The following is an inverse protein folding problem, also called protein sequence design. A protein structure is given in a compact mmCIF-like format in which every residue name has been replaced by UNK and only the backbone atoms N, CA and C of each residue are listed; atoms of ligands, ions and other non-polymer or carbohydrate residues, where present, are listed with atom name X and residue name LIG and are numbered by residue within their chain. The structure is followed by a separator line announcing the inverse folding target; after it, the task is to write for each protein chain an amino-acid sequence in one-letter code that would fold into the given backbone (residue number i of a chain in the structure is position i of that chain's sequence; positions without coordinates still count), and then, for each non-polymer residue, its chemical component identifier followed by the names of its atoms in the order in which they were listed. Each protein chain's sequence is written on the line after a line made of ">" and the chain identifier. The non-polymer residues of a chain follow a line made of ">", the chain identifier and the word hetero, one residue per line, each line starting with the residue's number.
data_IF_496407525678
#
_entry.id   IF_496407525678
#
_cell.length_a   1.000
_cell.length_b   1.000
_cell.length_c   1.000
_cell.angle_alpha   90.00
_cell.angle_beta   90.00
_cell.angle_gamma   90.00
#
_symmetry.space_group_name_H-M   'P 1'
#
loop_
_entity.id
_entity.type
_entity.pdbx_description
1 polymer ?
#
# COMPACT_ATOMS: atom_id res chain seq x y z
N UNK A 1 26.40 -5.70 -15.06
CA UNK A 1 26.44 -4.44 -15.46
C UNK A 1 26.18 -3.70 -14.45
N UNK A 2 26.83 -2.38 -14.58
CA UNK A 2 26.84 -1.42 -13.32
C UNK A 2 25.92 -0.25 -14.35
N UNK A 3 25.06 0.07 -13.06
CA UNK A 3 23.79 0.86 -13.25
C UNK A 3 24.38 2.37 -13.56
N UNK A 4 23.71 3.18 -14.55
CA UNK A 4 23.50 4.57 -15.22
C UNK A 4 22.26 5.21 -14.84
N UNK A 5 23.13 6.76 -14.34
CA UNK A 5 21.71 7.63 -14.66
C UNK A 5 21.16 7.64 -16.22
N UNK A 6 19.41 7.56 -15.62
CA UNK A 6 18.50 7.20 -16.93
C UNK A 6 18.13 5.73 -16.93
N UNK A 7 19.17 5.07 -16.27
CA UNK A 7 18.73 3.64 -16.25
C UNK A 7 17.02 2.96 -15.86
N UNK A 8 16.13 2.20 -16.27
CA UNK A 8 14.80 1.97 -15.94
C UNK A 8 15.30 0.97 -15.19
N UNK A 9 14.49 1.18 -13.80
CA UNK A 9 14.91 -0.12 -12.74
C UNK A 9 13.86 -0.15 -12.10
N UNK A 10 13.93 -1.90 -11.66
CA UNK A 10 13.07 -2.67 -10.80
C UNK A 10 14.31 -2.86 -9.18
N UNK A 11 13.80 -2.18 -8.41
CA UNK A 11 13.82 -2.11 -6.96
C UNK A 11 13.67 -2.71 -5.64
N UNK A 12 14.26 -3.25 -5.29
CA UNK A 12 13.62 -3.79 -3.98
C UNK A 12 14.21 -3.01 -2.63
N UNK A 13 13.36 -2.83 -1.57
CA UNK A 13 14.28 -1.87 -0.47
C UNK A 13 13.17 -2.19 0.79
N UNK A 14 14.04 -2.10 2.17
CA UNK A 14 13.48 -2.26 3.24
C UNK A 14 13.84 -0.36 3.56
N UNK A 15 13.25 0.45 4.02
CA UNK A 15 13.84 1.47 4.81
C UNK A 15 13.47 1.12 6.22
N UNK A 16 14.17 1.76 6.62
CA UNK A 16 14.61 2.06 8.38
C UNK A 16 14.80 3.28 8.96
N UNK A 17 14.33 3.91 10.04
CA UNK A 17 14.68 5.12 10.62
C UNK A 17 15.58 4.29 11.89
N UNK A 18 17.00 5.05 11.51
CA UNK A 18 18.13 4.22 12.04
C UNK A 18 18.20 4.59 13.90
N UNK A 19 17.45 5.53 14.60
CA UNK A 19 17.48 5.84 15.79
C UNK A 19 16.62 5.36 16.35
N UNK A 20 15.39 4.71 15.46
CA UNK A 20 14.62 3.80 16.86
C UNK A 20 14.89 2.11 16.14
N UNK A 21 15.22 2.34 14.86
CA UNK A 21 15.01 0.84 14.10
C UNK A 21 14.02 0.66 13.80
N UNK A 22 12.45 1.16 13.64
CA UNK A 22 11.84 0.70 13.14
C UNK A 22 11.53 1.31 11.45
N UNK A 23 11.27 0.12 10.71
CA UNK A 23 11.04 -0.15 9.48
C UNK A 23 9.64 1.13 9.31
N UNK A 24 9.77 1.82 8.27
CA UNK A 24 8.99 2.96 7.68
C UNK A 24 7.89 2.33 6.65
N UNK A 25 9.08 1.49 5.47
CA UNK A 25 8.72 1.52 4.20
C UNK A 25 9.14 0.25 3.31
N UNK A 26 8.82 -0.70 3.26
CA UNK A 26 9.00 -1.49 2.32
C UNK A 26 8.05 -2.43 0.87
N UNK A 27 9.33 -2.66 0.21
CA UNK A 27 8.53 -3.44 -1.11
C UNK A 27 8.36 -5.12 -1.00
N UNK A 28 9.08 -5.18 0.11
CA UNK A 28 8.84 -7.34 0.37
C UNK A 28 7.18 -7.13 1.25
N UNK A 29 6.32 -8.06 0.83
CA UNK A 29 5.68 -8.22 1.92
C UNK A 29 5.33 -9.30 3.02
N UNK A 30 6.34 -9.96 2.57
CA UNK A 30 6.80 -10.36 4.52
C UNK A 30 6.99 -9.52 5.33
N UNK A 31 7.77 -8.89 5.12
CA UNK A 31 8.54 -7.33 5.73
C UNK A 31 7.55 -6.32 6.27
N UNK A 32 6.66 -6.55 4.96
CA UNK A 32 5.55 -5.53 5.77
C UNK A 32 4.70 -6.07 6.75
N UNK A 33 4.69 -7.07 6.71
CA UNK A 33 3.39 -8.20 7.68
C UNK A 33 3.91 -8.27 9.42
N UNK A 34 5.30 -8.65 9.16
CA UNK A 34 6.17 -8.82 10.07
C UNK A 34 5.96 -7.28 11.20
N UNK A 35 6.05 -6.12 9.98
CA UNK A 35 6.43 -4.93 10.94
C UNK A 35 4.94 -3.89 10.97
N UNK A 36 3.79 -4.71 10.83
CA UNK A 36 2.68 -4.33 11.19
C UNK A 36 2.51 -3.45 10.02
N UNK A 37 3.27 -2.99 8.61
CA UNK A 37 2.82 -1.62 7.70
C UNK A 37 2.06 -2.63 6.56
N UNK A 38 1.56 -3.63 6.38
CA UNK A 38 0.83 -4.03 5.56
C UNK A 38 -0.38 -3.50 5.00
N UNK A 39 -0.81 -3.50 4.10
CA UNK A 39 -2.24 -2.70 3.55
C UNK A 39 -2.60 -3.57 2.63
N UNK A 40 -3.69 -3.88 2.51
CA UNK A 40 -4.87 -4.90 1.59
C UNK A 40 -4.41 -4.19 0.59
N UNK A 41 -4.78 -2.66 0.15
CA UNK A 41 -4.51 -1.96 -0.97
C UNK A 41 -3.40 -1.65 -1.61
N UNK A 42 -2.19 -2.30 -0.86
CA UNK A 42 -0.87 -1.98 -1.38
C UNK A 42 -0.33 -2.78 -2.55
N UNK A 43 0.33 -2.57 -3.46
CA UNK A 43 1.07 -4.09 -3.94
C UNK A 43 2.50 -4.25 -3.90
N UNK A 44 3.17 -5.17 -3.25
CA UNK A 44 4.18 -5.40 -3.12
C UNK A 44 5.04 -5.67 -3.88
N UNK A 45 6.38 -5.74 -4.44
CA UNK A 45 6.88 -5.78 -5.08
C UNK A 45 7.94 -5.52 -5.39
N UNK A 46 9.15 -5.24 -6.46
CA UNK A 46 10.21 -4.04 -7.00
C UNK A 46 9.33 -3.48 -7.55
N UNK A 47 10.00 -2.46 -7.10
CA UNK A 47 9.42 -0.95 -7.75
C UNK A 47 10.13 -0.61 -8.55
N UNK A 48 9.72 0.25 -9.38
CA UNK A 48 9.68 0.76 -10.35
C UNK A 48 10.23 2.55 -10.45
N UNK A 49 11.53 2.95 -11.00
CA UNK A 49 12.52 4.05 -10.76
C UNK A 49 13.20 4.15 -12.07
N UNK A 50 13.06 5.56 -12.10
CA UNK A 50 14.31 5.81 -13.25
C UNK A 50 15.09 6.95 -12.69
N UNK A 51 16.48 6.00 -12.89
CA UNK A 51 17.81 6.63 -11.86
C UNK A 51 18.10 8.12 -12.14
N UNK A 52 18.32 9.29 -11.30
CA UNK A 52 18.44 10.61 -11.50
C UNK A 52 17.16 11.55 -11.71
N UNK A 53 16.03 11.02 -11.48
CA UNK A 53 14.62 12.15 -11.91
C UNK A 53 13.92 12.20 -10.69
N UNK A 54 14.88 11.92 -9.40
CA UNK A 54 14.20 11.93 -8.19
C UNK A 54 12.77 11.28 -7.67
N UNK A 55 13.23 9.83 -8.23
CA UNK A 55 12.02 9.24 -7.57
C UNK A 55 12.47 8.55 -6.65
N UNK A 56 13.46 8.60 -6.28
CA UNK A 56 13.93 8.08 -4.58
C UNK A 56 15.02 9.65 -4.45
N UNK A 57 15.16 9.18 -2.79
CA UNK A 57 15.86 10.39 -1.97
C UNK A 57 17.29 10.27 -3.07
N UNK A 58 17.45 11.87 -3.54
CA UNK A 58 18.98 11.94 -3.84
C UNK A 58 20.10 10.96 -3.73
N UNK A 59 20.63 10.91 -2.15
CA UNK A 59 21.37 10.62 -1.56
C UNK A 59 21.31 8.85 -2.37
N UNK A 60 20.14 8.56 -2.16
CA UNK A 60 20.47 6.73 -2.61
C UNK A 60 20.34 6.74 -3.93
N UNK A 61 19.59 7.93 -4.98
CA UNK A 61 19.56 7.63 -6.24
C UNK A 61 21.33 7.90 -6.54
N UNK A 62 21.99 8.47 -5.92
CA UNK A 62 23.74 8.97 -6.36
C UNK A 62 24.56 7.57 -5.69
N UNK A 63 23.64 6.81 -4.73
CA UNK A 63 24.85 5.52 -4.14
C UNK A 63 24.44 4.12 -5.21
N UNK A 64 23.22 4.45 -5.54
CA UNK A 64 22.71 3.27 -6.72
C UNK A 64 23.46 3.29 -8.18
N UNK A 65 23.88 4.52 -7.99
CA UNK A 65 25.09 4.58 -9.42
C UNK A 65 26.12 3.81 -9.75
N UNK A 66 26.31 2.90 -10.66
CA UNK A 66 28.03 2.24 -10.82
C UNK A 66 27.60 0.74 -9.68
N UNK A 67 26.14 0.46 -9.44
CA UNK A 67 25.79 -0.63 -8.39
C UNK A 67 25.35 -1.90 -9.64
N UNK A 68 25.80 -2.96 -9.04
CA UNK A 68 25.50 -4.31 -9.41
C UNK A 68 24.08 -4.35 -9.52
N UNK A 69 23.63 -5.16 -10.34
CA UNK A 69 22.57 -6.28 -9.95
C UNK A 69 22.02 -7.07 -9.64
N UNK A 70 21.40 -7.61 -8.24
CA UNK A 70 21.31 -8.28 -7.83
C UNK A 70 22.27 -8.80 -6.37
N UNK A 71 22.98 -7.84 -6.41
CA UNK A 71 23.49 -7.40 -4.69
C UNK A 71 22.70 -6.36 -3.97
N UNK A 72 22.57 -6.92 -2.90
CA UNK A 72 21.84 -6.31 -1.29
C UNK A 72 23.38 -4.67 -1.18
N UNK A 73 23.05 -3.74 -1.33
CA UNK A 73 23.52 -2.48 -0.34
C UNK A 73 22.57 -1.89 0.74
N UNK A 74 23.47 -1.78 1.78
CA UNK A 74 22.87 -0.77 2.58
C UNK A 74 23.52 0.55 2.80
N UNK A 75 22.21 1.45 2.55
CA UNK A 75 22.61 2.84 2.44
C UNK A 75 22.14 3.86 3.12
N UNK A 76 23.40 4.20 4.55
CA UNK A 76 22.90 5.72 5.59
C UNK A 76 22.70 6.92 4.77
N UNK A 77 21.82 7.21 4.64
CA UNK A 77 20.97 8.69 4.29
C UNK A 77 20.49 9.64 5.63
N UNK A 78 22.18 10.54 5.82
CA UNK A 78 21.78 11.72 6.75
C UNK A 78 20.29 12.97 6.62
N UNK A 79 20.40 13.46 7.43
CA UNK A 79 18.74 14.29 6.92
C UNK A 79 18.69 14.88 5.40
N UNK A 80 20.04 15.80 5.64
CA UNK A 80 20.42 16.74 4.26
C UNK A 80 20.55 15.73 3.00
N UNK A 81 20.56 14.28 3.00
CA UNK A 81 20.54 13.90 1.64
C UNK A 81 19.76 12.82 1.76
N UNK A 82 18.68 12.99 2.71
CA UNK A 82 16.99 12.13 2.59
C UNK A 82 15.99 12.99 2.45
N UNK A 83 15.30 12.98 3.61
CA UNK A 83 13.93 13.71 3.36
C UNK A 83 14.71 15.64 4.34
N UNK A 84 15.80 15.57 4.24
CA UNK A 84 15.79 17.22 4.72
C UNK A 84 15.67 17.77 5.92
N UNK A 85 16.64 18.74 7.29
CA UNK A 85 16.25 18.69 8.12
C UNK A 85 15.11 19.18 8.64
N UNK A 86 14.97 19.29 10.01
CA UNK A 86 13.32 20.15 10.27
C UNK A 86 13.31 21.31 10.30
N UNK A 87 12.44 21.88 9.87
CA UNK A 87 12.71 23.43 9.74
C UNK A 87 11.74 23.81 10.67
N UNK A 88 11.83 24.52 11.67
CA UNK A 88 11.29 25.36 12.96
C UNK A 88 9.97 26.05 12.44
N UNK A 89 10.39 26.58 11.34
CA UNK A 89 9.26 27.79 10.84
C UNK A 89 8.04 26.48 10.50
N UNK A 90 8.38 25.49 9.72
CA UNK A 90 7.21 24.65 9.85
C UNK A 90 5.95 23.83 11.02
N UNK A 91 6.73 24.61 12.00
CA UNK A 91 5.58 24.19 13.33
C UNK A 91 4.90 25.14 13.91
N UNK A 92 3.80 25.09 13.99
CA UNK A 92 2.97 26.34 14.64
C UNK A 92 2.31 25.72 15.43
N UNK A 93 2.28 26.64 16.48
CA UNK A 93 0.92 26.61 17.95
C UNK A 93 -0.70 27.13 16.90
N UNK A 94 -1.38 26.20 17.04
CA UNK A 94 -2.80 26.18 16.85
C UNK A 94 -3.38 25.96 17.36
N UNK A 95 -4.68 27.52 18.08
CA UNK A 95 -5.73 27.25 18.58
C UNK A 95 -6.72 25.71 18.65
N UNK A 96 -6.56 25.09 19.93
CA UNK A 96 -7.64 23.77 20.28
C UNK A 96 -8.73 23.48 19.53
N UNK A 97 -9.32 25.18 19.37
CA UNK A 97 -10.61 25.06 19.13
C UNK A 97 -11.16 25.08 17.38
N UNK A 98 -9.88 25.72 16.74
CA UNK A 98 -9.82 25.38 15.41
C UNK A 98 -10.26 24.04 15.02
N UNK A 99 -9.59 23.00 15.69
CA UNK A 99 -9.70 21.49 15.32
C UNK A 99 -10.84 21.35 15.64
N UNK A 100 -11.52 21.28 17.02
CA UNK A 100 -13.03 21.07 17.06
C UNK A 100 -14.09 21.76 16.03
N UNK A 101 -13.40 23.08 15.80
CA UNK A 101 -14.73 23.48 14.89
C UNK A 101 -14.45 22.72 13.37
N UNK A 102 -13.41 21.97 12.98
CA UNK A 102 -13.24 21.51 11.79
C UNK A 102 -13.63 20.06 12.05
N UNK A 103 -14.19 19.30 13.54
CA UNK A 103 -14.47 17.76 13.82
C UNK A 103 -12.96 17.04 13.97
N UNK A 104 -11.99 17.84 14.20
CA UNK A 104 -10.73 17.05 14.43
C UNK A 104 -10.26 17.16 15.50
N UNK A 105 -10.10 15.52 16.29
CA UNK A 105 -9.76 15.72 17.30
C UNK A 105 -8.35 15.02 17.35
N UNK A 106 -6.75 16.18 18.15
CA UNK A 106 -5.70 16.04 17.21
C UNK A 106 -5.34 15.32 18.77
N UNK A 107 -5.03 14.25 18.57
CA UNK A 107 -4.11 13.37 19.68
C UNK A 107 -2.42 13.37 19.24
N UNK A 108 -1.54 13.75 19.97
CA UNK A 108 -0.18 13.20 19.82
C UNK A 108 0.60 12.13 18.98
N UNK A 109 1.11 12.60 18.04
CA UNK A 109 1.77 11.26 17.12
C UNK A 109 0.41 11.49 15.79
N UNK A 110 -0.58 11.89 15.89
CA UNK A 110 -1.42 11.47 14.74
C UNK A 110 -1.10 12.30 13.51
N UNK A 111 -1.06 11.86 12.27
CA UNK A 111 -0.81 11.91 11.00
C UNK A 111 -2.09 12.55 10.62
N UNK A 112 -2.42 14.57 10.13
CA UNK A 112 -4.00 14.92 10.25
C UNK A 112 -3.78 15.46 9.05
N UNK A 113 -4.88 16.10 8.25
CA UNK A 113 -4.98 17.10 6.95
C UNK A 113 -5.49 18.09 7.92
N UNK A 114 -4.95 19.23 7.98
CA UNK A 114 -5.10 20.66 8.43
C UNK A 114 -5.17 21.90 7.80
N UNK A 115 -5.78 23.21 7.45
CA UNK A 115 -5.60 23.55 6.16
C UNK A 115 -5.35 23.28 4.74
N UNK A 116 -5.65 21.66 4.33
CA UNK A 116 -5.53 21.33 3.17
C UNK A 116 -3.78 20.77 2.89
N UNK A 117 -3.20 21.00 4.04
CA UNK A 117 -1.84 20.26 3.90
C UNK A 117 -1.91 18.75 5.15
N UNK A 118 -0.91 17.90 4.88
CA UNK A 118 -0.79 16.98 5.58
C UNK A 118 0.37 17.54 7.01
N UNK A 119 -0.24 17.47 7.79
CA UNK A 119 0.81 18.10 9.18
C UNK A 119 1.04 16.49 10.09
N UNK A 120 1.81 16.78 11.51
CA UNK A 120 1.63 15.81 12.35
C UNK A 120 1.95 16.67 13.48
N UNK A 121 0.49 15.92 14.45
CA UNK A 121 0.24 16.41 15.99
C UNK A 121 1.36 16.33 16.73
N UNK A 122 2.43 17.12 17.27
CA UNK A 122 3.08 17.24 18.16
C UNK A 122 3.16 16.58 19.80
N UNK A 123 2.47 17.92 20.20
CA UNK A 123 1.76 18.07 21.32
C UNK A 123 0.32 18.52 21.54
N UNK A 124 -0.44 18.38 22.51
CA UNK A 124 -1.73 19.27 22.68
C UNK A 124 -1.43 19.42 24.24
N UNK A 125 -1.61 20.47 24.55
CA UNK A 125 -1.83 21.03 25.57
C UNK A 125 -1.90 22.96 25.82
N UNK A 126 -2.60 23.33 27.36
CA UNK A 126 -3.24 24.62 27.35
C UNK A 126 -3.61 25.75 26.49
N UNK A 127 -4.80 24.62 25.97
CA UNK A 127 -5.95 25.34 24.79
C UNK A 127 -4.85 25.52 23.48
N UNK A 128 -4.01 24.89 23.02
CA UNK A 128 -3.47 24.94 22.07
C UNK A 128 -2.60 23.29 21.82
N UNK A 129 -2.57 23.23 20.09
CA UNK A 129 -2.23 21.78 19.36
C UNK A 129 -1.02 22.69 18.67
N UNK A 130 0.55 21.59 18.99
CA UNK A 130 1.17 21.92 18.04
C UNK A 130 1.74 21.29 17.06
N UNK A 131 1.03 21.70 15.51
CA UNK A 131 1.36 20.93 14.40
C UNK A 131 2.49 21.43 13.59
N UNK A 132 3.23 19.97 13.21
CA UNK A 132 4.32 20.05 12.25
C UNK A 132 3.46 19.74 11.05
N UNK A 133 4.46 20.79 9.72
CA UNK A 133 4.38 20.57 8.49
C UNK A 133 5.19 20.19 7.87
N UNK A 134 6.34 19.56 8.61
CA UNK A 134 7.46 18.96 7.99
C UNK A 134 7.41 17.52 7.66
N UNK A 135 7.95 16.95 6.87
CA UNK A 135 7.47 15.94 6.48
C UNK A 135 8.16 14.47 7.57
N UNK A 136 7.30 13.64 7.65
CA UNK A 136 7.55 12.94 8.87
C UNK A 136 8.78 12.15 9.32
N UNK A 137 9.51 12.11 7.98
CA UNK A 137 11.21 11.61 8.84
C UNK A 137 12.23 12.76 8.25
N UNK A 138 11.44 14.12 8.23
CA UNK A 138 12.74 14.85 8.26
C UNK A 138 13.35 14.80 9.78
N UNK A 139 14.49 15.26 9.18
CA UNK A 139 15.50 15.46 10.72
C UNK A 139 15.98 13.75 10.89
N UNK A 140 15.65 12.60 10.24
CA UNK A 140 15.54 11.34 10.74
C UNK A 140 16.89 10.86 9.66
N UNK A 141 18.29 10.56 10.20
CA UNK A 141 19.34 9.44 9.55
C UNK A 141 18.33 8.34 9.48
N UNK A 142 17.99 7.79 8.00
CA UNK A 142 17.27 6.97 7.28
C UNK A 142 18.90 5.38 6.88
N UNK A 143 18.12 4.18 7.03
CA UNK A 143 19.11 2.99 6.57
C UNK A 143 17.74 2.45 5.22
N UNK A 144 18.52 2.36 4.08
CA UNK A 144 18.00 1.71 3.18
C UNK A 144 18.56 0.40 2.91
N UNK A 145 17.59 -0.72 3.01
CA UNK A 145 18.66 -1.50 2.48
C UNK A 145 18.20 -1.94 1.12
N UNK A 146 18.89 -1.90 -0.09
CA UNK A 146 18.49 -2.22 -1.53
C UNK A 146 18.75 -3.27 -2.37
N UNK A 147 17.83 -3.81 -2.99
CA UNK A 147 18.40 -4.22 -4.04
C UNK A 147 18.11 -4.08 -5.61
N UNK A 148 19.33 -3.92 -6.71
CA UNK A 148 18.20 -4.20 -7.62
C UNK A 148 18.21 -5.15 -8.35
N UNK A 149 16.81 -5.52 -9.13
CA UNK A 149 16.58 -6.71 -9.72
C UNK A 149 16.69 -6.98 -10.58
N UNK A 150 16.40 -5.51 -11.57
CA UNK A 150 16.46 -6.02 -13.26
C UNK A 150 16.79 -4.30 -13.59
N UNK A 151 17.06 -3.97 -14.69
CA UNK A 151 17.34 -3.03 -15.55
C UNK A 151 16.17 -3.48 -16.58
N UNK A 152 15.29 -2.72 -16.59
CA UNK A 152 14.36 -2.64 -17.63
C UNK A 152 15.29 -1.95 -19.16
N UNK A 153 15.13 -3.15 -20.40
CA UNK A 153 15.41 -2.97 -21.18
C UNK A 153 14.20 -2.85 -22.69
N UNK A 154 13.17 -3.58 -22.45
CA UNK A 154 12.04 -3.31 -23.44
C UNK A 154 11.69 -2.16 -23.06
N UNK A 155 11.34 -1.33 -23.99
CA UNK A 155 10.19 -0.04 -24.37
C UNK A 155 9.26 -0.37 -23.71
N UNK A 156 8.73 -1.49 -24.73
CA UNK A 156 6.93 -1.98 -24.28
C UNK A 156 7.15 -1.96 -22.43
N UNK A 157 7.97 -2.40 -21.72
CA UNK A 157 8.04 -2.53 -20.50
C UNK A 157 7.98 -1.47 -19.58
N UNK A 158 9.09 -0.33 -20.26
CA UNK A 158 9.16 0.59 -19.77
C UNK A 158 7.91 1.78 -19.54
N UNK A 159 7.37 1.07 -21.01
CA UNK A 159 6.17 1.86 -21.21
C UNK A 159 4.82 1.55 -19.94
N UNK A 160 4.46 0.32 -20.15
CA UNK A 160 3.89 0.04 -18.69
C UNK A 160 4.00 0.42 -17.78
N UNK A 161 5.49 0.48 -17.32
CA UNK A 161 5.51 0.64 -15.80
C UNK A 161 5.60 2.27 -15.56
N UNK A 162 5.63 3.00 -16.84
CA UNK A 162 5.56 4.29 -16.25
C UNK A 162 4.07 4.93 -16.37
N UNK A 163 3.02 3.72 -16.88
CA UNK A 163 1.68 3.53 -16.82
C UNK A 163 1.44 3.35 -15.55
N UNK A 164 2.04 2.56 -14.88
CA UNK A 164 1.44 1.68 -13.62
C UNK A 164 1.68 2.60 -12.38
N UNK A 165 2.68 3.75 -12.93
CA UNK A 165 3.09 4.48 -11.69
C UNK A 165 2.29 5.54 -11.35
N UNK A 166 1.19 6.20 -12.62
CA UNK A 166 0.25 7.30 -12.56
C UNK A 166 -0.70 6.74 -12.84
N UNK A 167 -1.06 5.03 -12.90
CA UNK A 167 -2.07 4.23 -12.44
C UNK A 167 -1.88 3.46 -12.15
N UNK A 168 -1.76 3.90 -10.56
CA UNK A 168 -1.62 2.24 -9.51
C UNK A 168 -2.91 1.15 -9.92
N UNK A 169 -3.82 1.71 -9.40
CA UNK A 169 -5.22 1.11 -9.09
C UNK A 169 -5.21 -0.15 -9.88
N UNK A 170 -4.68 -0.06 -11.06
CA UNK A 170 -5.08 -1.15 -11.92
C UNK A 170 -3.68 -1.88 -12.88
N UNK A 171 -3.95 -2.85 -12.91
CA UNK A 171 -2.36 -3.42 -13.19
C UNK A 171 -2.04 -3.46 -14.54
N UNK A 172 -0.96 -3.45 -14.59
CA UNK A 172 0.04 -2.77 -16.02
C UNK A 172 -0.73 -4.30 -16.93
N UNK A 173 -0.59 -5.03 -17.07
CA UNK A 173 -0.91 -6.08 -18.14
C UNK A 173 -1.86 -6.09 -18.14
N UNK A 174 -2.92 -5.35 -17.81
CA UNK A 174 -4.45 -4.88 -18.74
C UNK A 174 -4.33 -4.02 -19.64
N UNK A 175 -3.03 -2.83 -19.39
CA UNK A 175 -3.38 -1.72 -20.64
C UNK A 175 -2.23 -2.50 -21.55
N UNK A 176 -2.61 -2.61 -23.07
CA UNK A 176 -2.67 -2.24 -24.30
C UNK A 176 -1.32 -1.76 -24.54
N UNK A 177 -0.34 -1.62 -25.20
CA UNK A 177 0.81 -1.07 -26.00
C UNK A 177 1.09 -1.33 -27.37
N UNK A 178 0.71 -0.58 -28.54
CA UNK A 178 1.04 -0.69 -29.60
C UNK A 178 1.71 0.90 -30.51
N UNK A 179 2.53 0.32 -30.82
CA UNK A 179 3.80 1.43 -31.37
C UNK A 179 4.11 1.06 -32.87
N UNK A 180 3.93 2.54 -33.95
CA UNK A 180 3.60 2.26 -34.89
C UNK A 180 4.52 3.84 -35.24
N UNK A 181 5.62 2.85 -35.70
CA UNK A 181 6.84 4.30 -35.78
C UNK A 181 7.08 5.48 -34.83
N UNK A 182 6.35 6.32 -34.98
CA UNK A 182 6.41 7.31 -33.77
C UNK A 182 5.20 7.77 -33.12
N UNK A 183 4.56 6.89 -33.67
CA UNK A 183 2.83 6.78 -32.58
C UNK A 183 2.76 6.10 -31.48
N UNK A 184 2.45 6.13 -30.91
CA UNK A 184 1.97 5.21 -29.48
C UNK A 184 0.34 5.57 -29.12
N UNK A 185 0.02 4.46 -29.36
CA UNK A 185 -1.12 3.89 -28.82
C UNK A 185 -1.59 3.11 -27.44
N UNK A 186 -2.00 3.82 -26.39
CA UNK A 186 -2.07 3.06 -25.17
C UNK A 186 -3.32 2.66 -24.93
N UNK A 187 -4.07 1.31 -25.24
CA UNK A 187 -5.13 1.08 -24.70
C UNK A 187 -5.50 0.79 -23.71
N UNK A 188 -6.39 1.57 -22.90
CA UNK A 188 -6.47 1.27 -20.98
C UNK A 188 -7.75 0.74 -21.39
N UNK A 189 -7.87 -0.09 -20.17
CA UNK A 189 -8.94 -1.02 -19.52
C UNK A 189 -10.24 -0.15 -19.07
N UNK A 190 -11.23 -1.35 -19.30
CA UNK A 190 -12.65 -1.20 -18.76
C UNK A 190 -12.25 -0.90 -17.20
N UNK A 191 -11.74 -1.50 -16.53
CA UNK A 191 -11.78 -0.94 -14.70
C UNK A 191 -11.11 0.16 -14.86
N UNK A 192 -9.96 1.49 -15.97
CA UNK A 192 -9.94 2.36 -15.22
C UNK A 192 -10.93 3.69 -15.74
N UNK A 193 -11.77 3.22 -16.61
CA UNK A 193 -12.70 4.31 -17.04
C UNK A 193 -13.43 5.51 -16.11
N UNK A 194 -13.68 4.91 -15.09
CA UNK A 194 -14.60 4.97 -13.81
C UNK A 194 -13.51 5.99 -13.01
N UNK A 195 -11.71 5.64 -12.90
CA UNK A 195 -10.87 6.09 -11.87
C UNK A 195 -11.03 7.57 -11.69
N UNK A 196 -11.27 8.43 -10.55
CA UNK A 196 -11.13 9.62 -10.18
C UNK A 196 -9.94 10.38 -11.04
N UNK A 197 -9.40 11.33 -11.71
CA UNK A 197 -8.84 11.88 -11.74
C UNK A 197 -7.90 11.46 -13.05
N UNK A 198 -8.21 9.81 -13.95
CA UNK A 198 -7.87 9.38 -14.82
C UNK A 198 -7.43 10.46 -16.05
N UNK A 199 -7.85 11.47 -16.43
CA UNK A 199 -7.82 12.11 -17.03
C UNK A 199 -6.59 13.37 -17.18
N UNK A 200 -6.33 12.73 -15.96
CA UNK A 200 -5.06 14.00 -14.93
C UNK A 200 -3.93 12.79 -14.99
N UNK A 201 -4.02 11.75 -14.86
CA UNK A 201 -2.94 10.42 -15.45
C UNK A 201 -2.54 10.64 -16.39
N UNK A 202 -3.39 10.47 -17.37
CA UNK A 202 -2.97 10.35 -18.63
C UNK A 202 -2.48 11.82 -19.23
N UNK A 203 -2.57 12.57 -18.60
CA UNK A 203 -1.50 13.95 -18.73
C UNK A 203 -0.37 14.04 -18.14
N UNK A 204 0.02 13.24 -17.24
CA UNK A 204 1.30 13.01 -16.22
C UNK A 204 1.87 11.57 -17.39
N UNK A 205 1.01 10.75 -17.46
CA UNK A 205 1.84 9.96 -18.48
C UNK A 205 2.41 10.22 -19.77
N UNK A 206 1.42 10.66 -20.51
CA UNK A 206 1.58 11.84 -21.45
C UNK A 206 3.43 12.45 -21.42
N UNK A 207 3.35 13.32 -20.57
CA UNK A 207 4.57 14.18 -20.14
C UNK A 207 5.46 13.00 -19.89
N UNK A 208 5.58 12.24 -18.97
CA UNK A 208 6.60 11.15 -18.99
C UNK A 208 7.29 9.94 -19.65
N UNK A 209 6.23 9.88 -20.74
CA UNK A 209 6.60 9.31 -21.88
C UNK A 209 7.29 10.30 -23.13
N UNK A 210 6.75 11.51 -23.41
CA UNK A 210 7.35 12.75 -24.15
C UNK A 210 9.25 12.73 -23.39
N UNK A 211 9.34 12.75 -22.25
CA UNK A 211 10.06 13.21 -21.94
C UNK A 211 11.34 11.86 -21.76
N UNK A 212 11.02 10.29 -22.12
CA UNK A 212 12.00 9.21 -21.58
C UNK A 212 12.03 8.54 -23.49
N UNK A 213 11.16 9.47 -24.15
CA UNK A 213 11.06 8.63 -25.54
C UNK A 213 10.58 9.62 -26.56
N UNK A 214 11.74 10.08 -27.20
CA UNK A 214 11.80 11.82 -27.66
C UNK A 214 11.84 11.39 -28.66
N UNK A 215 11.82 10.35 -29.12
CA UNK A 215 11.24 9.53 -30.79
C UNK A 215 9.63 9.51 -30.67
N UNK A 216 8.82 9.99 -29.96
CA UNK A 216 7.56 9.31 -30.15
C UNK A 216 7.22 10.92 -30.24
N UNK A 217 6.23 10.99 -31.29
CA UNK A 217 5.56 12.63 -32.05
C UNK A 217 4.46 12.60 -31.25
N UNK A 218 3.62 11.06 -31.33
CA UNK A 218 2.01 11.40 -31.15
C UNK A 218 1.83 10.26 -29.91
N UNK A 219 0.68 10.36 -29.02
CA UNK A 219 0.27 9.61 -27.79
C UNK A 219 -1.07 9.42 -27.94
N UNK A 220 -1.57 8.60 -28.40
CA UNK A 220 -3.01 8.48 -28.45
C UNK A 220 -3.59 7.07 -26.91
N UNK A 221 -4.94 7.43 -26.80
CA UNK A 221 -5.18 7.06 -25.55
C UNK A 221 -6.60 6.41 -25.84
N UNK A 222 -6.86 5.37 -26.32
CA UNK A 222 -7.96 4.38 -26.71
C UNK A 222 -8.40 3.72 -25.51
N UNK A 223 -9.94 3.94 -25.35
CA UNK A 223 -10.96 3.43 -24.96
C UNK A 223 -11.92 2.70 -25.90
N UNK A 224 -12.10 1.53 -25.20
CA UNK A 224 -13.17 0.49 -25.99
C UNK A 224 -14.53 -0.02 -25.39
N UNK A 225 -15.22 0.40 -25.41
CA UNK A 225 -16.96 -0.12 -24.91
C UNK A 225 -17.30 -1.26 -25.80
N UNK A 226 -17.45 -2.30 -25.15
CA UNK A 226 -17.66 -3.22 -25.46
C UNK A 226 -19.06 -3.47 -25.28
N UNK A 227 -20.04 -4.09 -25.97
CA UNK A 227 -21.35 -4.10 -25.79
C UNK A 227 -21.37 -5.42 -25.23
N UNK A 228 -22.18 -4.93 -23.92
CA UNK A 228 -21.90 -6.48 -22.98
C UNK A 228 -23.35 -7.68 -23.81
N UNK A 229 -23.13 -9.10 -23.86
CA UNK A 229 -24.02 -9.49 -24.61
C UNK A 229 -25.48 -9.54 -23.17
N UNK A 230 -26.49 -9.71 -24.09
CA UNK A 230 -27.50 -9.74 -22.71
C UNK A 230 -27.13 -10.92 -21.67
N UNK A 231 -27.59 -10.77 -20.57
CA UNK A 231 -27.25 -11.75 -19.61
C UNK A 231 -27.86 -13.16 -19.98
N UNK A 232 -28.99 -13.23 -20.48
CA UNK A 232 -29.91 -14.47 -20.92
C UNK A 232 -28.51 -15.39 -21.76
N UNK A 233 -27.92 -14.63 -22.29
CA UNK A 233 -26.99 -16.08 -23.40
C UNK A 233 -25.97 -16.55 -22.49
N UNK A 234 -25.93 -15.83 -21.08
CA UNK A 234 -24.65 -16.82 -20.24
C UNK A 234 -25.70 -17.41 -19.42
N UNK A 235 -27.12 -17.48 -19.19
CA UNK A 235 -27.39 -18.57 -19.12
C UNK A 235 -27.60 -19.78 -19.51
N UNK A 236 -27.96 -19.59 -20.47
CA UNK A 236 -28.20 -20.69 -20.75
C UNK A 236 -27.06 -21.24 -21.90
N UNK A 237 -26.14 -21.01 -22.07
CA UNK A 237 -24.52 -21.40 -21.89
C UNK A 237 -24.45 -22.34 -20.64
N UNK A 238 -24.40 -21.77 -19.98
CA UNK A 238 -24.45 -22.39 -18.38
C UNK A 238 -25.17 -23.86 -18.00
N UNK A 239 -26.61 -23.65 -18.40
CA UNK A 239 -27.55 -24.61 -18.45
C UNK A 239 -27.49 -25.78 -19.66
N UNK A 240 -27.02 -25.16 -20.80
CA UNK A 240 -26.74 -26.20 -21.71
C UNK A 240 -24.67 -27.45 -21.50
N UNK A 241 -24.12 -26.67 -20.50
CA UNK A 241 -23.14 -27.52 -20.35
C UNK A 241 -23.05 -28.30 -19.21
N UNK A 242 -24.22 -28.08 -18.49
CA UNK A 242 -25.30 -28.44 -16.90
C UNK A 242 -25.52 -29.31 -17.55
N UNK A 243 -26.42 -29.59 -18.56
CA UNK A 243 -27.43 -30.69 -18.89
C UNK A 243 -26.11 -31.68 -19.74
N UNK A 244 -25.24 -31.27 -20.71
CA UNK A 244 -24.52 -32.58 -21.13
C UNK A 244 -23.72 -32.99 -20.01
N UNK A 245 -23.29 -32.84 -18.76
CA UNK A 245 -22.60 -33.60 -17.81
C UNK A 245 -23.48 -34.28 -17.26
N UNK A 246 -24.75 -34.27 -17.22
CA UNK A 246 -26.11 -35.29 -16.73
C UNK A 246 -25.83 -36.63 -17.26
N UNK A 247 -26.45 -36.46 -18.62
CA UNK A 247 -26.93 -37.67 -19.50
C UNK A 247 -25.69 -38.21 -19.89
N UNK A 248 -24.04 -38.44 -19.34
CA UNK A 248 -22.91 -38.94 -19.10
C UNK A 248 -22.46 -39.93 -18.41
N UNK A 249 -23.49 -39.58 -16.94
CA UNK A 249 -23.52 -40.06 -15.48
C UNK A 249 -24.35 -41.76 -15.35
N UNK A 250 -25.65 -41.67 -16.88
CA UNK A 250 -26.68 -42.69 -16.01
C UNK A 250 -26.80 -43.91 -17.41
N UNK A 251 -25.84 -44.72 -17.51
CA UNK A 251 -25.81 -45.60 -18.25
C UNK A 251 -24.43 -46.53 -17.90
N UNK A 252 -24.19 -47.09 -16.51
CA UNK A 252 -23.74 -48.14 -16.20
C UNK A 252 -24.29 -48.45 -14.85
N UNK A 253 -25.13 -49.84 -14.51
CA UNK A 253 -25.06 -50.94 -13.71
C UNK A 253 -26.37 -50.84 -12.69
N UNK A 254 -27.17 -51.80 -13.38
CA UNK A 254 -28.36 -52.51 -12.52
C UNK A 254 -27.95 -53.81 -11.89
N UNK A 255 -28.41 -54.25 -10.71
CA UNK A 255 -28.89 -55.19 -9.76
C UNK A 255 -27.97 -55.88 -9.17
N UNK A 256 -28.28 -56.89 -7.95
CA UNK A 256 -28.38 -56.19 -6.78
C UNK A 256 -28.24 -57.28 -5.81
N UNK A 257 -28.98 -57.36 -4.75
CA UNK A 257 -29.04 -58.72 -3.83
C UNK A 257 -28.38 -58.05 -2.27
N UNK A 258 -29.70 -57.76 -1.39
CA UNK A 258 -29.94 -58.27 -0.16
C UNK A 258 -28.85 -58.45 0.92
N UNK A 259 -28.84 -58.21 2.23
CA UNK A 259 -29.97 -58.38 3.43
C UNK A 259 -29.16 -58.30 4.51
N UNK A 260 -30.24 -58.08 5.24
CA UNK A 260 -30.55 -57.63 6.94
C UNK A 260 -29.57 -56.68 8.16
N UNK A 261 -30.05 -56.00 8.50
CA UNK A 261 -30.70 -55.68 9.66
C UNK A 261 -30.37 -55.40 11.10
N UNK A 262 -30.52 -55.04 11.54
CA UNK A 262 -30.52 -54.33 13.33
C UNK A 262 -28.99 -53.42 13.76
N UNK A 263 -29.34 -52.50 14.49
CA UNK A 263 -30.12 -52.92 15.42
C UNK A 263 -29.70 -51.19 16.41
N UNK A 264 -30.55 -49.74 16.65
CA UNK A 264 -30.21 -49.12 17.59
C UNK A 264 -30.80 -49.70 18.80
N UNK A 265 -29.74 -49.01 19.99
CA UNK A 265 -30.71 -47.54 20.16
C UNK A 265 -29.60 -46.77 20.95
N UNK A 266 -30.01 -45.55 21.31
CA UNK A 266 -30.05 -44.48 22.16
C UNK A 266 -29.06 -44.01 22.79
N UNK A 267 -29.15 -42.07 23.00
CA UNK A 267 -29.16 -41.69 23.85
C UNK A 267 -29.30 -41.93 25.48
N UNK A 268 -28.46 -41.03 25.79
CA UNK A 268 -28.90 -40.11 26.91
C UNK A 268 -28.04 -38.74 27.34
N UNK A 269 -29.06 -37.79 27.41
CA UNK A 269 -29.25 -36.61 27.80
C UNK A 269 -28.55 -35.67 28.85
N UNK A 270 -28.00 -34.78 29.16
CA UNK A 270 -28.09 -33.69 30.55
C UNK A 270 -26.98 -33.26 31.11
N UNK A 271 -26.65 -31.92 30.68
CA UNK A 271 -26.36 -31.51 32.37
C UNK A 271 -25.87 -29.88 31.94
N UNK A 272 -26.55 -29.01 31.49
CA UNK A 272 -26.47 -27.44 32.34
C UNK A 272 -26.03 -27.09 32.94
N UNK A 273 -25.24 -26.84 33.80
CA UNK A 273 -25.10 -25.59 35.03
C UNK A 273 -24.47 -23.87 34.84
N UNK A 274 -25.25 -23.03 34.94
CA UNK A 274 -25.45 -21.72 35.34
C UNK A 274 -24.83 -20.98 36.27
N UNK A 275 -24.53 -20.25 36.86
CA UNK A 275 -23.19 -19.20 37.00
C UNK A 275 -23.27 -19.02 38.51
N UNK A 276 -21.95 -18.98 39.33
CA UNK A 276 -21.86 -18.51 40.66
C UNK A 276 -20.99 -17.02 40.30
N UNK A 277 -21.07 -15.93 41.01
CA UNK A 277 -21.80 -15.36 42.08
C UNK A 277 -20.08 -14.56 42.22
N UNK A 278 -20.13 -13.25 42.16
CA UNK A 278 -19.16 -12.43 42.25
C UNK A 278 -19.20 -12.39 44.41
N UNK A 279 -18.00 -12.02 45.20
CA UNK A 279 -17.89 -11.37 45.85
C UNK A 279 -17.74 -9.60 46.35
N UNK A 280 -18.09 -8.94 46.43
CA UNK A 280 -18.09 -7.73 47.13
C UNK A 280 -16.81 -7.18 47.89
N UNK A 281 -16.63 -5.92 47.90
CA UNK A 281 -16.27 -4.83 48.94
C UNK A 281 -15.61 -5.12 50.09
N UNK A 282 -14.15 -4.54 50.40
CA UNK A 282 -14.15 -3.54 51.50
C UNK A 282 -12.95 -2.37 51.41
N UNK A 283 -13.70 -1.24 51.64
CA UNK A 283 -12.69 -0.36 51.84
C UNK A 283 -12.84 0.33 53.04
N UNK A 284 -12.50 1.07 53.89
CA UNK A 284 -10.73 1.85 53.43
C UNK A 284 -10.37 2.21 55.17
N UNK A 285 -9.02 2.57 55.62
CA UNK A 285 -8.46 3.18 56.68
C UNK A 285 -7.64 4.02 56.21
N UNK A 286 -8.36 4.85 57.22
CA UNK A 286 -7.46 6.45 57.31
C UNK A 286 -6.35 5.89 58.37
N UNK A 287 -5.45 6.47 58.57
CA UNK A 287 -4.61 7.43 59.65
C UNK A 287 -3.42 8.20 59.35
N UNK A 288 -3.66 9.38 59.63
CA UNK A 288 -3.00 10.04 60.43
C UNK A 288 -1.54 10.62 60.92
N UNK A 289 -0.82 11.58 59.81
CA UNK A 289 -0.22 13.04 60.64
C UNK A 289 1.03 12.82 61.34
N UNK A 290 1.57 13.37 61.03
CA UNK A 290 2.88 14.27 61.84
C UNK A 290 4.48 14.09 61.47
N UNK A 291 4.69 14.98 60.63
CA UNK A 291 5.64 16.46 61.58
C UNK A 291 6.25 16.73 61.46
N UNK A 292 7.23 17.72 60.99
CA UNK A 292 8.08 19.03 61.77
C UNK A 292 9.15 18.75 60.79
N UNK A 293 9.55 19.90 60.42
CA UNK A 293 10.35 20.96 60.44
C UNK A 293 12.25 20.33 60.18
N UNK A 294 12.51 21.05 59.26
CA UNK A 294 13.31 22.46 59.39
C UNK A 294 14.08 22.35 59.12
N UNK A 295 14.98 23.62 58.60
CA UNK A 295 16.37 24.59 58.46
C UNK A 295 17.16 23.22 57.21
N UNK A 296 17.43 24.20 56.17
CA UNK A 296 18.40 25.59 55.93
C UNK A 296 18.46 25.91 54.61
#
# INVERSE_FOLDING_TARGET
>A
MAVKAGDFLLVNFTLKVKESGETVDTTYDAVAKDTHLHRQDSTYGPRFIILGEGWLPKGLEDSLVGADIGKRTTVELPPDKGFGTRDPAKMRLVPLRRFRDKGIDPTPGAQIEFDGRPATVRAVGAGRVQVDYNHPLAGRTLIYDVSIEKIVEDDNEKILNIISKRIPEVDKAKFGVERTGKELTVEVPEEAFYLSGLQVAKKSVTSDLQKFFPDIDSISFREVFKRRAPEAEMEEASKASAVETSKSAEQVETKPQTEKAQEAPAQPARKRRAPAKKPASKGPTKRAMMGSESQR
#
